data_IF_947044915860
#
_entry.id   IF_947044915860
#
_cell.length_a   1.000
_cell.length_b   1.000
_cell.length_c   1.000
_cell.angle_alpha   90.00
_cell.angle_beta   90.00
_cell.angle_gamma   90.00
#
_symmetry.space_group_name_H-M   'P 1'
#
loop_
_entity.id
_entity.type
_entity.pdbx_description
1 polymer ?
#
# COMPACT_ATOMS: atom_id res chain seq x y z
N UNK A 1 -11.65 -4.48 -5.16
CA UNK A 1 -12.14 -2.97 -5.32
C UNK A 1 -12.36 -3.16 -4.17
N UNK A 2 -12.39 -1.44 -3.51
CA UNK A 2 -12.69 -1.23 -2.14
C UNK A 2 -13.74 0.17 -1.99
N UNK A 3 -13.60 0.45 -0.65
CA UNK A 3 -14.78 1.22 -0.32
C UNK A 3 -14.35 3.16 -0.55
N UNK A 4 -12.90 3.18 -0.84
CA UNK A 4 -12.38 3.82 -0.97
C UNK A 4 -11.40 4.06 -2.07
N UNK A 5 -11.33 5.16 -3.05
CA UNK A 5 -10.68 5.08 -4.26
C UNK A 5 -8.93 4.85 -4.51
N UNK A 6 -9.19 3.89 -5.01
CA UNK A 6 -7.51 2.40 -5.06
C UNK A 6 -7.65 2.31 -3.89
N UNK A 7 -8.39 1.78 -2.93
CA UNK A 7 -8.04 0.68 -1.87
C UNK A 7 -8.34 -0.77 -2.71
N UNK A 8 -7.22 -1.06 -2.72
CA UNK A 8 -6.94 -2.64 -2.91
C UNK A 8 -7.26 -3.89 -1.75
N UNK A 9 -8.06 -4.61 -1.61
CA UNK A 9 -7.80 -5.91 -0.91
C UNK A 9 -6.75 -6.44 -1.70
N UNK A 10 -5.64 -6.99 -1.11
CA UNK A 10 -4.97 -7.57 -1.50
C UNK A 10 -4.64 -9.11 -0.97
N UNK A 11 -4.80 -10.37 -1.27
CA UNK A 11 -5.01 -11.39 -0.83
C UNK A 11 -3.60 -12.54 -1.10
N UNK A 12 -3.09 -13.61 -0.69
CA UNK A 12 -2.05 -14.69 -0.70
C UNK A 12 -1.15 -14.06 0.27
N UNK A 13 -1.48 -13.53 1.66
CA UNK A 13 -0.70 -13.41 2.84
C UNK A 13 -0.18 -14.51 3.38
N UNK A 14 1.05 -14.78 3.44
CA UNK A 14 1.52 -15.80 4.51
C UNK A 14 0.81 -16.28 5.47
N UNK A 15 0.79 -17.25 5.81
CA UNK A 15 0.04 -18.18 6.66
C UNK A 15 0.14 -17.58 8.03
N UNK A 16 1.93 -17.53 8.01
CA UNK A 16 2.84 -17.06 9.23
C UNK A 16 2.22 -15.70 9.68
N UNK A 17 1.95 -15.19 8.48
CA UNK A 17 1.47 -13.32 8.98
C UNK A 17 -0.26 -13.11 9.28
N UNK A 18 -0.60 -14.37 9.31
CA UNK A 18 -2.72 -13.97 9.70
C UNK A 18 -2.34 -13.51 11.01
N UNK A 19 -3.61 -12.58 11.69
CA UNK A 19 -3.53 -11.89 12.58
C UNK A 19 -5.38 -11.23 12.49
N UNK A 20 -6.11 -11.54 13.59
CA UNK A 20 -7.08 -10.90 13.50
C UNK A 20 -7.05 -9.54 13.71
N UNK A 21 -8.26 -8.74 13.11
CA UNK A 21 -8.36 -7.39 13.69
C UNK A 21 -8.29 -6.31 14.85
N UNK A 22 -7.79 -5.77 14.84
CA UNK A 22 -7.69 -5.58 16.43
C UNK A 22 -9.04 -5.04 16.92
N UNK A 23 -9.00 -5.60 18.31
CA UNK A 23 -10.31 -5.45 18.88
C UNK A 23 -10.84 -4.24 19.54
N UNK A 24 -10.12 -2.96 19.12
CA UNK A 24 -10.40 -1.69 19.48
C UNK A 24 -9.76 -1.10 17.85
N UNK A 25 -10.51 -0.23 17.15
CA UNK A 25 -9.76 0.33 15.49
C UNK A 25 -9.23 1.13 16.35
N UNK A 26 -7.97 1.75 15.21
CA UNK A 26 -7.44 3.42 15.22
C UNK A 26 -8.87 4.20 14.98
N UNK A 27 -8.69 5.38 15.45
CA UNK A 27 -9.29 6.78 15.34
C UNK A 27 -8.67 7.29 14.21
N UNK A 28 -8.11 7.07 14.24
CA UNK A 28 -6.96 7.60 12.33
C UNK A 28 -5.62 6.79 12.23
N UNK A 29 -6.01 6.30 11.63
CA UNK A 29 -4.96 5.53 10.51
C UNK A 29 -3.88 6.91 9.41
N UNK A 30 -2.83 7.05 9.32
CA UNK A 30 -2.16 8.04 8.07
C UNK A 30 -2.82 6.91 6.55
N UNK A 31 -2.84 8.03 5.38
CA UNK A 31 -2.37 7.89 3.97
C UNK A 31 -1.15 6.61 3.67
N UNK A 32 -1.45 6.07 3.25
CA UNK A 32 -0.08 5.02 2.63
C UNK A 32 0.00 4.09 3.57
N UNK A 33 -0.34 3.88 5.02
CA UNK A 33 -0.44 2.85 6.22
C UNK A 33 -0.06 1.82 5.40
N UNK A 34 0.51 0.49 5.38
CA UNK A 34 -0.03 -0.61 5.03
C UNK A 34 -0.28 -1.69 6.44
N UNK A 35 -1.49 -2.29 6.03
CA UNK A 35 -2.20 -2.83 7.06
C UNK A 35 -2.13 -4.35 7.20
N UNK A 36 -2.57 -5.05 8.21
CA UNK A 36 -2.95 -6.71 7.71
C UNK A 36 -3.83 -7.04 8.80
N UNK A 37 -4.59 -7.97 7.92
CA UNK A 37 -6.20 -8.58 9.12
C UNK A 37 -6.28 -9.73 7.94
N UNK A 38 -6.45 -10.86 9.27
CA UNK A 38 -6.53 -12.27 8.24
C UNK A 38 -5.39 -12.63 7.52
N UNK A 39 -6.24 -13.19 6.19
CA UNK A 39 -5.54 -13.14 5.05
C UNK A 39 -4.81 -12.21 4.34
N UNK A 40 -5.04 -11.07 4.79
CA UNK A 40 -5.27 -9.95 3.69
C UNK A 40 -4.01 -8.53 3.79
N UNK A 41 -4.15 -7.94 3.37
CA UNK A 41 -3.41 -7.32 3.41
C UNK A 41 -4.05 -5.69 2.52
N UNK A 42 -3.62 -4.70 3.00
CA UNK A 42 -4.28 -2.91 2.37
C UNK A 42 -3.61 -2.23 2.32
N UNK A 43 -3.38 -1.63 1.86
CA UNK A 43 -2.43 0.07 1.65
C UNK A 43 -3.58 1.04 1.90
N UNK A 44 -3.75 2.18 2.93
CA UNK A 44 -4.55 3.01 3.17
C UNK A 44 -4.94 3.90 2.21
N UNK A 45 -5.03 4.46 0.99
CA UNK A 45 -5.29 5.41 -0.07
C UNK A 45 -5.24 7.17 0.65
N UNK A 46 -5.86 7.06 1.93
CA UNK A 46 -6.39 8.18 2.44
C UNK A 46 -6.49 8.45 4.29
N UNK A 47 -6.28 9.05 4.76
CA UNK A 47 -6.19 9.48 6.63
C UNK A 47 -7.68 8.62 6.63
N UNK A 48 -7.63 7.72 7.47
CA UNK A 48 -9.24 7.03 7.77
C UNK A 48 -8.73 6.44 9.41
N UNK A 49 -9.97 6.10 9.77
CA UNK A 49 -10.15 4.85 11.09
C UNK A 49 -9.68 3.73 10.52
N UNK A 50 -9.53 2.59 11.45
CA UNK A 50 -8.74 1.88 10.79
C UNK A 50 -8.84 0.46 11.96
N UNK A 51 -9.36 -0.25 11.72
CA UNK A 51 -8.81 -1.74 12.86
C UNK A 51 -7.98 -2.89 12.55
N UNK A 52 -6.89 -2.20 11.24
CA UNK A 52 -5.72 -3.51 10.90
C UNK A 52 -5.08 -3.55 11.55
N UNK A 53 -4.11 -4.52 11.07
CA UNK A 53 -2.32 -4.61 12.08
C UNK A 53 -1.88 -3.47 11.38
N UNK A 54 -1.07 -2.42 11.65
CA UNK A 54 0.16 -1.33 10.99
C UNK A 54 0.98 -2.16 10.59
N UNK A 55 1.80 -2.72 9.57
CA UNK A 55 3.33 -3.27 9.72
C UNK A 55 4.16 -1.99 8.47
N UNK A 56 3.62 -1.31 7.75
CA UNK A 56 4.51 -0.27 7.47
C UNK A 56 4.04 0.99 6.63
N UNK A 57 4.43 1.54 5.88
CA UNK A 57 3.69 2.88 4.96
C UNK A 57 5.00 2.75 3.67
N UNK A 58 3.80 2.86 2.33
CA UNK A 58 4.14 2.81 1.32
C UNK A 58 3.78 4.71 0.78
N UNK A 59 5.52 4.92 0.43
CA UNK A 59 5.12 6.17 -0.12
C UNK A 59 4.98 7.24 -1.30
N UNK A 60 4.46 6.07 -2.15
CA UNK A 60 4.02 6.10 -3.30
C UNK A 60 2.48 6.23 -3.16
N UNK A 61 1.85 7.43 -3.37
CA UNK A 61 0.19 7.43 -3.52
C UNK A 61 -0.55 7.00 -4.20
N UNK A 62 -1.55 5.82 -3.88
CA UNK A 62 -2.49 5.20 -4.19
C UNK A 62 -3.47 5.64 -5.64
N UNK A 63 -3.87 7.16 -4.96
CA UNK A 63 -4.59 7.66 -5.85
C UNK A 63 -3.85 8.89 -6.28
N UNK A 64 -3.99 9.51 -7.57
CA UNK A 64 -2.92 10.95 -7.90
C UNK A 64 -4.13 11.57 -9.64
N UNK A 65 -4.56 12.32 -9.07
CA UNK A 65 -5.12 13.17 -9.97
C UNK A 65 -4.43 13.39 -11.23
N UNK A 66 -3.24 13.87 -10.89
CA UNK A 66 -2.19 14.15 -11.84
C UNK A 66 -1.85 13.03 -12.70
N UNK A 67 -2.08 11.96 -12.51
CA UNK A 67 -1.92 10.42 -13.03
C UNK A 67 -2.48 10.40 -14.49
N UNK A 68 -1.81 10.08 -15.43
CA UNK A 68 -2.95 9.71 -16.45
C UNK A 68 -3.93 8.86 -16.26
N UNK A 69 -3.20 7.54 -15.29
CA UNK A 69 -4.05 6.90 -14.83
C UNK A 69 -4.34 6.87 -13.36
N UNK A 70 -5.57 7.41 -12.99
CA UNK A 70 -5.42 7.54 -11.54
C UNK A 70 -5.04 7.10 -10.11
N UNK A 71 -5.28 5.88 -10.64
CA UNK A 71 -5.26 4.60 -9.93
C UNK A 71 -4.25 4.04 -9.87
N UNK A 72 -3.44 3.34 -9.09
CA UNK A 72 -2.00 3.04 -8.99
C UNK A 72 -2.01 1.31 -9.49
N UNK A 73 -3.04 0.42 -9.19
CA UNK A 73 -3.15 -0.42 -9.53
C UNK A 73 -4.76 -1.05 -9.88
N UNK A 74 -5.16 -2.25 -10.81
CA UNK A 74 -6.42 -2.87 -10.87
C UNK A 74 -6.39 -4.13 -10.49
N UNK A 75 -7.73 -4.57 -10.56
CA UNK A 75 -8.44 -5.73 -10.06
C UNK A 75 -7.11 -6.79 -11.07
N UNK A 76 -6.90 -7.87 -9.95
CA UNK A 76 -6.09 -8.91 -11.21
C UNK A 76 -4.55 -8.40 -11.07
N UNK A 77 -3.82 -7.25 -10.52
CA UNK A 77 -2.65 -6.73 -10.19
C UNK A 77 -1.71 -7.69 -9.24
N UNK A 78 -0.88 -8.32 -9.35
CA UNK A 78 0.41 -8.70 -8.38
C UNK A 78 0.74 -7.65 -8.04
N UNK A 79 1.35 -7.45 -6.66
CA UNK A 79 1.30 -6.71 -5.54
C UNK A 79 2.75 -7.39 -4.35
N UNK A 80 3.69 -6.75 -4.74
CA UNK A 80 4.70 -7.44 -3.97
C UNK A 80 5.79 -6.43 -3.49
N UNK A 81 6.20 -6.28 -1.93
CA UNK A 81 6.46 -5.69 -0.92
C UNK A 81 7.83 -5.42 -0.95
N UNK A 82 8.95 -4.70 -1.30
CA UNK A 82 10.03 -4.85 -0.01
C UNK A 82 10.28 -3.94 0.44
N UNK A 83 11.44 -4.01 1.22
CA UNK A 83 11.30 -2.96 2.57
C UNK A 83 12.56 -2.14 2.20
N UNK A 84 12.35 -0.85 2.51
CA UNK A 84 13.06 0.49 2.11
C UNK A 84 13.66 0.82 3.32
N UNK A 85 14.89 1.81 3.62
CA UNK A 85 14.93 2.41 4.09
C UNK A 85 14.65 3.81 4.52
N UNK A 86 14.70 4.67 5.64
CA UNK A 86 14.23 5.98 5.48
C UNK A 86 14.44 6.82 4.51
N UNK A 87 15.73 6.93 4.06
CA UNK A 87 16.26 7.76 2.82
C UNK A 87 15.85 7.96 1.68
N UNK A 88 15.19 6.38 1.35
CA UNK A 88 14.50 5.97 0.14
C UNK A 88 13.32 6.02 0.07
N UNK A 89 12.86 6.03 1.39
CA UNK A 89 11.49 6.31 1.43
C UNK A 89 11.02 7.56 0.86
N UNK A 90 11.94 8.80 1.70
CA UNK A 90 11.67 10.09 1.46
C UNK A 90 11.88 10.57 0.07
N UNK A 91 13.30 9.55 -0.74
CA UNK A 91 13.44 9.67 -2.08
C UNK A 91 11.99 9.52 -2.97
N UNK A 92 11.57 8.41 -2.89
CA UNK A 92 10.65 7.96 -3.38
C UNK A 92 9.19 9.09 -3.08
N UNK A 93 9.23 9.28 -1.98
CA UNK A 93 7.88 10.39 -1.67
C UNK A 93 8.41 11.90 -2.56
N UNK A 94 9.58 12.32 -2.73
CA UNK A 94 9.85 13.45 -3.52
C UNK A 94 9.58 13.46 -4.97
N UNK A 95 9.74 12.02 -5.45
CA UNK A 95 9.62 11.47 -6.76
C UNK A 95 8.04 11.37 -7.10
N UNK A 96 6.93 11.46 -6.52
CA UNK A 96 5.95 11.10 -6.57
C UNK A 96 5.04 12.81 -6.83
N UNK A 97 5.70 13.68 -6.62
CA UNK A 97 4.93 15.14 -6.68
C UNK A 97 4.60 16.05 -8.06
N UNK A 98 4.95 15.26 -8.72
CA UNK A 98 4.05 15.96 -10.43
C UNK A 98 3.54 14.72 -11.30
N UNK A 99 2.87 13.76 -10.10
CA UNK A 99 2.26 13.06 -11.26
C UNK A 99 3.40 11.53 -11.48
N UNK A 100 4.50 12.02 -11.46
CA UNK A 100 5.44 10.98 -11.74
C UNK A 100 5.43 9.23 -10.86
N UNK A 101 5.26 8.17 -11.55
CA UNK A 101 5.67 6.88 -10.62
C UNK A 101 6.82 6.56 -10.61
N UNK A 102 7.62 6.83 -9.96
CA UNK A 102 9.22 5.95 -9.47
C UNK A 102 9.51 4.63 -9.59
N UNK A 103 8.02 3.56 -9.90
CA UNK A 103 8.28 2.45 -10.12
C UNK A 103 7.84 1.93 -11.14
N UNK A 104 8.60 0.63 -12.20
CA UNK A 104 7.98 0.42 -13.19
C UNK A 104 7.87 -1.44 -12.91
N UNK A 105 6.12 -1.60 -13.00
CA UNK A 105 5.91 -2.71 -12.57
C UNK A 105 6.71 -3.76 -12.77
N UNK A 106 7.38 -3.86 -14.11
CA UNK A 106 8.01 -5.22 -14.37
C UNK A 106 9.73 -5.34 -13.95
N UNK A 107 9.93 -4.63 -12.93
CA UNK A 107 10.83 -4.17 -12.10
C UNK A 107 11.03 -5.43 -10.60
N UNK A 108 9.85 -5.78 -10.53
CA UNK A 108 9.30 -6.68 -9.48
C UNK A 108 9.77 -8.09 -8.89
N UNK A 109 10.74 -8.53 -9.90
CA UNK A 109 10.95 -10.02 -10.13
C UNK A 109 12.58 -10.44 -9.71
N UNK A 110 13.31 -8.63 -9.77
CA UNK A 110 14.83 -9.46 -9.50
C UNK A 110 15.56 -9.25 -7.63
N UNK A 111 14.36 -8.59 -7.40
CA UNK A 111 14.77 -8.90 -5.93
C UNK A 111 14.13 -9.74 -4.53
N UNK A 112 13.85 -10.75 -5.33
CA UNK A 112 13.55 -12.06 -4.73
C UNK A 112 14.12 -13.15 -4.68
N UNK A 113 15.28 -13.17 -4.68
CA UNK A 113 16.17 -14.06 -4.43
C UNK A 113 17.19 -13.93 -3.72
#
# INVERSE_FOLDING_TARGET
MGFLPGLGYLTGVDDALHLPRRSVPRTFVPKGSVGLAMDQTVIYPLNSPGGWNLIGRMPIPLFDQKRENPILFSAGDQVSFYAVNADKYEELAASCVDGSLPICPEQADEAAL
#
